data_IF_708097128594
#
_entry.id   IF_708097128594
#
_cell.length_a   1.000
_cell.length_b   1.000
_cell.length_c   1.000
_cell.angle_alpha   90.00
_cell.angle_beta   90.00
_cell.angle_gamma   90.00
#
_symmetry.space_group_name_H-M   'P 1'
#
loop_
_entity.id
_entity.type
_entity.pdbx_description
1 polymer ?
#
# COMPACT_ATOMS: atom_id res chain seq x y z
N UNK A 1 -24.00 -9.42 -1.05
CA UNK A 1 -23.68 -7.77 -1.29
C UNK A 1 -22.31 -7.74 -0.53
N UNK A 2 -21.19 -7.43 -1.47
CA UNK A 2 -20.26 -6.34 -0.92
C UNK A 2 -19.70 -6.69 -2.41
N UNK A 3 -19.76 -4.93 -2.74
CA UNK A 3 -19.12 -4.55 -4.61
C UNK A 3 -17.84 -3.94 -4.56
N UNK A 4 -17.34 -4.99 -4.77
CA UNK A 4 -15.85 -4.74 -5.31
C UNK A 4 -15.63 -3.95 -6.70
N UNK A 5 -15.90 -2.70 -6.66
CA UNK A 5 -15.60 -1.88 -7.77
C UNK A 5 -14.46 -1.96 -8.13
N UNK A 6 -14.34 -1.98 -9.62
CA UNK A 6 -13.21 -2.24 -10.49
C UNK A 6 -11.90 -1.33 -10.30
N UNK A 7 -10.80 -1.71 -9.90
CA UNK A 7 -9.38 -1.07 -10.15
C UNK A 7 -9.09 -1.68 -11.62
N UNK A 8 -9.24 -0.71 -12.54
CA UNK A 8 -8.21 -1.48 -14.00
C UNK A 8 -7.28 -1.34 -14.09
N UNK A 9 -6.14 -1.73 -13.07
CA UNK A 9 -4.61 -1.87 -13.03
C UNK A 9 -3.93 -2.96 -12.39
N UNK A 10 -4.07 -4.05 -13.52
CA UNK A 10 -3.27 -5.24 -12.83
C UNK A 10 -3.62 -6.42 -12.16
N UNK A 11 -4.34 -7.18 -13.13
CA UNK A 11 -4.97 -8.82 -13.22
C UNK A 11 -4.27 -9.59 -12.26
N UNK A 12 -2.79 -9.09 -11.65
CA UNK A 12 -1.70 -9.88 -10.68
C UNK A 12 -2.33 -9.80 -9.25
N UNK A 13 -2.64 -8.36 -8.91
CA UNK A 13 -3.61 -8.22 -7.90
C UNK A 13 -4.69 -8.84 -7.08
N UNK A 14 -5.99 -9.59 -8.08
CA UNK A 14 -6.59 -10.26 -7.82
C UNK A 14 -6.40 -11.78 -7.23
N UNK A 15 -5.21 -12.28 -7.13
CA UNK A 15 -4.92 -13.52 -6.34
C UNK A 15 -4.23 -12.79 -5.00
N UNK A 16 -4.46 -11.96 -4.58
CA UNK A 16 -3.89 -11.22 -3.26
C UNK A 16 -5.42 -11.20 -2.23
N UNK A 17 -6.37 -12.06 -2.93
CA UNK A 17 -7.81 -11.91 -1.78
C UNK A 17 -7.72 -12.22 -0.80
N UNK A 18 -6.49 -13.03 0.00
CA UNK A 18 -6.08 -13.26 0.98
C UNK A 18 -5.12 -12.55 1.64
N UNK A 19 -4.78 -10.64 1.29
CA UNK A 19 -4.17 -10.03 1.91
C UNK A 19 -4.74 -10.03 3.39
N UNK A 20 -4.09 -10.29 4.43
CA UNK A 20 -3.67 -10.23 5.95
C UNK A 20 -4.11 -8.58 6.08
N UNK A 21 -4.68 -8.57 7.03
CA UNK A 21 -5.18 -7.45 7.66
C UNK A 21 -3.68 -6.64 7.57
N UNK A 22 -2.68 -6.29 7.32
CA UNK A 22 -1.09 -6.32 7.40
C UNK A 22 -0.76 -5.68 5.81
N UNK A 23 -1.16 -6.66 5.71
CA UNK A 23 -0.77 -6.31 3.65
C UNK A 23 -2.02 -5.43 2.74
N UNK A 24 -2.66 -5.09 3.35
CA UNK A 24 -4.31 -4.02 3.21
C UNK A 24 -3.45 -2.82 3.61
N UNK A 25 -2.88 -2.80 5.46
CA UNK A 25 -2.19 -1.93 5.68
C UNK A 25 -0.87 -1.19 5.01
N UNK A 26 0.28 -2.15 3.79
CA UNK A 26 0.97 -1.83 2.98
C UNK A 26 0.15 -1.17 1.99
N UNK A 27 -0.55 -1.93 1.16
CA UNK A 27 -1.40 -1.00 0.24
C UNK A 27 -1.41 0.43 0.38
N UNK A 28 -2.15 0.31 1.58
CA UNK A 28 -2.28 2.27 1.91
C UNK A 28 -1.20 3.02 2.40
N UNK A 29 0.49 2.34 2.67
CA UNK A 29 1.40 3.08 2.74
C UNK A 29 1.90 3.75 1.40
N UNK A 30 1.80 2.73 0.30
CA UNK A 30 1.65 3.17 -1.56
C UNK A 30 0.72 4.26 -1.86
N UNK A 31 -0.23 4.15 -1.34
CA UNK A 31 -1.48 4.89 -2.28
C UNK A 31 -1.04 6.27 -1.21
N UNK A 32 -0.91 6.57 -0.03
CA UNK A 32 -0.78 7.73 0.96
C UNK A 32 0.65 8.36 0.10
N UNK A 33 1.58 7.56 -0.17
CA UNK A 33 2.55 8.02 -0.46
C UNK A 33 2.69 8.74 -2.20
N UNK A 34 2.03 8.32 -2.91
CA UNK A 34 1.93 8.68 -4.15
C UNK A 34 1.11 9.64 -4.16
N UNK A 35 0.04 9.64 -3.23
CA UNK A 35 -1.23 10.81 -2.94
C UNK A 35 -0.26 12.26 -2.38
N UNK A 36 0.74 11.83 -2.08
CA UNK A 36 1.29 13.11 -1.49
C UNK A 36 2.66 13.88 -1.91
N UNK A 37 2.92 13.47 -2.87
CA UNK A 37 4.17 13.29 -4.03
C UNK A 37 5.89 12.78 -3.77
N UNK A 38 5.20 11.41 -3.53
CA UNK A 38 6.70 10.18 -3.03
C UNK A 38 7.22 10.74 -1.61
N UNK A 39 6.29 11.42 -0.56
CA UNK A 39 6.72 12.01 0.29
C UNK A 39 6.97 10.41 1.30
N UNK A 40 8.06 10.05 1.08
CA UNK A 40 8.40 8.69 2.32
C UNK A 40 8.06 9.14 3.57
N UNK A 41 9.03 10.34 3.74
CA UNK A 41 8.95 10.43 5.17
C UNK A 41 7.60 11.13 6.35
N UNK A 42 7.18 11.32 5.09
CA UNK A 42 5.62 11.74 5.57
C UNK A 42 4.34 10.35 5.51
N UNK A 43 4.79 9.35 4.77
CA UNK A 43 4.31 8.13 4.77
C UNK A 43 4.27 7.87 6.24
N UNK A 44 5.47 8.16 7.00
CA UNK A 44 6.22 7.12 7.46
C UNK A 44 5.15 7.93 8.74
N UNK A 45 5.82 9.07 9.04
CA UNK A 45 4.77 9.67 9.92
C UNK A 45 3.84 9.46 10.33
N UNK A 46 2.73 8.87 9.21
CA UNK A 46 1.53 8.94 8.87
C UNK A 46 0.95 7.50 9.70
N UNK A 47 1.93 6.59 9.39
CA UNK A 47 1.78 4.96 9.76
C UNK A 47 2.54 4.81 10.77
N UNK A 48 2.98 5.79 11.34
CA UNK A 48 3.98 5.35 12.17
C UNK A 48 5.12 3.80 11.78
N UNK A 49 6.07 4.07 11.07
CA UNK A 49 6.91 3.37 10.44
C UNK A 49 7.83 3.74 10.11
N UNK A 50 9.30 2.79 10.27
CA UNK A 50 10.84 3.23 9.88
C UNK A 50 10.28 3.28 8.32
N UNK A 51 11.40 4.52 8.01
CA UNK A 51 11.65 4.47 6.69
C UNK A 51 12.58 3.59 5.91
N UNK A 52 13.23 2.61 6.68
CA UNK A 52 13.91 1.58 6.36
C UNK A 52 12.83 0.50 5.89
N UNK A 53 11.58 0.39 6.74
CA UNK A 53 10.66 -0.47 6.67
C UNK A 53 9.63 0.01 5.21
N UNK A 54 9.43 1.05 4.92
CA UNK A 54 9.38 1.80 3.97
C UNK A 54 9.92 1.31 3.00
N UNK A 55 10.73 1.81 2.61
CA UNK A 55 11.74 1.02 1.46
C UNK A 55 12.89 -0.02 1.16
N UNK A 56 12.43 -1.13 2.33
CA UNK A 56 12.27 -2.69 2.05
C UNK A 56 10.92 -3.27 1.16
N UNK A 57 9.66 -2.69 1.52
CA UNK A 57 8.70 -2.71 0.88
C UNK A 57 8.72 -2.40 -0.55
N UNK A 58 9.29 -0.84 -1.22
CA UNK A 58 9.22 -0.52 -2.08
C UNK A 58 10.12 -1.14 -2.94
N UNK A 59 11.74 -1.98 -2.66
CA UNK A 59 12.44 -2.62 -3.28
C UNK A 59 12.38 -4.21 -3.45
N UNK A 60 10.93 -4.58 -2.95
CA UNK A 60 10.13 -6.00 -3.08
C UNK A 60 9.40 -5.69 -4.48
#
# INVERSE_FOLDING_TARGET
MNVHEHLPWSPRLARLTNLSKEAGRRLKWFDYYYAHGENARLTCRHFDISPQTFYRWKRR
#
